data_IF_148085699669
#
_entry.id   IF_148085699669
#
_cell.length_a   1.000
_cell.length_b   1.000
_cell.length_c   1.000
_cell.angle_alpha   90.00
_cell.angle_beta   90.00
_cell.angle_gamma   90.00
#
_symmetry.space_group_name_H-M   'P 1'
#
loop_
_entity.id
_entity.type
_entity.pdbx_description
1 polymer ?
#
# COMPACT_ATOMS: atom_id res chain seq x y z
N UNK A 1 -13.90 -17.31 35.93
CA UNK A 1 -13.54 -16.64 34.60
C UNK A 1 -12.98 -15.43 34.39
N UNK A 2 -11.86 -15.18 34.37
CA UNK A 2 -10.91 -14.03 34.47
C UNK A 2 -11.40 -13.32 32.97
N UNK A 3 -12.12 -11.84 32.69
CA UNK A 3 -12.16 -11.47 31.88
C UNK A 3 -11.15 -11.06 31.17
N UNK A 4 -10.19 -11.23 30.30
CA UNK A 4 -8.95 -10.92 29.45
C UNK A 4 -9.30 -9.70 28.72
N UNK A 5 -9.72 -8.66 29.41
CA UNK A 5 -9.84 -7.40 28.26
C UNK A 5 -8.66 -6.83 27.65
N UNK A 6 -8.39 -7.42 26.56
CA UNK A 6 -7.04 -6.62 25.88
C UNK A 6 -7.48 -5.43 25.65
N UNK A 7 -6.18 -4.63 25.31
CA UNK A 7 -6.07 -3.45 25.74
C UNK A 7 -6.53 -2.94 23.89
N UNK A 8 -7.21 -2.11 23.72
CA UNK A 8 -7.28 -1.80 22.13
C UNK A 8 -6.54 -0.68 21.88
N UNK A 9 -4.79 -1.42 21.79
CA UNK A 9 -3.96 -0.09 21.33
C UNK A 9 -4.74 0.54 20.18
N UNK A 10 -5.12 2.08 20.27
CA UNK A 10 -5.77 2.48 19.23
C UNK A 10 -4.36 3.00 18.93
N UNK A 11 -3.44 2.69 17.95
CA UNK A 11 -2.46 3.43 17.47
C UNK A 11 -2.94 4.05 16.07
N UNK A 12 -3.06 5.55 16.73
CA UNK A 12 -3.58 6.35 15.81
C UNK A 12 -2.64 6.35 14.30
N UNK A 13 -3.85 5.87 13.17
CA UNK A 13 -3.06 5.47 11.64
C UNK A 13 -2.26 7.23 11.56
N UNK A 14 -1.14 7.29 11.08
CA UNK A 14 -0.33 8.59 10.60
C UNK A 14 -1.40 9.00 9.42
N UNK A 15 -1.71 10.51 9.46
CA UNK A 15 -2.19 11.13 8.39
C UNK A 15 -1.16 10.97 7.06
N UNK A 16 -1.70 10.79 5.82
CA UNK A 16 -0.91 10.98 4.40
C UNK A 16 -0.55 12.36 4.08
N UNK A 17 0.13 13.06 4.60
CA UNK A 17 0.76 14.47 3.92
C UNK A 17 1.25 14.57 2.83
N UNK A 18 0.92 13.52 1.40
CA UNK A 18 1.06 13.70 0.52
C UNK A 18 0.02 14.23 -0.58
N UNK A 19 0.38 15.41 -1.20
CA UNK A 19 -0.89 16.04 -2.16
C UNK A 19 -0.62 15.62 -3.38
N UNK A 20 -1.02 15.10 -4.40
CA UNK A 20 -0.47 14.75 -5.97
C UNK A 20 -0.47 15.67 -6.69
N UNK A 21 0.34 16.16 -7.74
CA UNK A 21 0.28 17.03 -8.44
C UNK A 21 -0.85 17.65 -9.11
N UNK A 22 -1.33 19.06 -9.36
CA UNK A 22 -2.50 19.36 -10.14
C UNK A 22 -2.60 18.84 -11.47
N UNK A 23 -1.27 18.08 -12.30
CA UNK A 23 -1.07 17.70 -13.75
C UNK A 23 -1.20 16.25 -13.34
N UNK A 24 -1.78 15.52 -12.11
CA UNK A 24 -1.82 14.18 -12.29
C UNK A 24 -3.45 13.54 -12.59
N UNK A 25 -2.59 12.24 -13.37
CA UNK A 25 -4.15 11.94 -14.66
C UNK A 25 -3.85 10.30 -13.92
N UNK A 26 -5.37 9.50 -13.82
CA UNK A 26 -5.39 8.66 -13.59
C UNK A 26 -5.27 8.00 -15.08
N UNK A 27 -4.63 7.01 -15.46
CA UNK A 27 -4.18 5.89 -16.38
C UNK A 27 -5.46 5.42 -16.95
N UNK A 28 -5.70 5.45 -18.55
CA UNK A 28 -6.26 4.41 -19.15
C UNK A 28 -6.53 3.01 -18.68
N UNK A 29 -8.03 2.49 -18.07
CA UNK A 29 -8.58 0.97 -17.90
C UNK A 29 -8.39 0.03 -18.55
N UNK A 30 -7.82 0.36 -20.02
CA UNK A 30 -7.42 -0.41 -21.31
C UNK A 30 -5.85 -0.96 -21.07
N UNK A 31 -5.15 -0.45 -19.60
CA UNK A 31 -3.62 -0.95 -19.85
C UNK A 31 -3.44 -0.77 -18.46
N UNK A 32 -3.60 -2.05 -17.89
CA UNK A 32 -3.10 -2.82 -16.89
C UNK A 32 -1.63 -2.50 -16.59
N UNK A 33 -1.53 -1.48 -15.52
CA UNK A 33 -0.67 -1.09 -14.85
C UNK A 33 -0.03 -1.89 -13.79
N UNK A 34 1.06 -2.71 -13.43
CA UNK A 34 1.15 -3.58 -12.06
C UNK A 34 2.64 -3.31 -11.97
N UNK A 35 2.60 -3.92 -10.93
CA UNK A 35 4.58 -3.71 -10.39
C UNK A 35 4.88 -6.08 -10.06
N UNK A 36 5.82 -6.01 -10.57
CA UNK A 36 6.57 -7.61 -10.51
C UNK A 36 7.39 -7.41 -9.24
N UNK A 37 7.20 -8.26 -8.11
CA UNK A 37 8.09 -8.29 -7.34
C UNK A 37 8.85 -9.29 -7.52
N UNK A 38 10.40 -9.08 -7.75
CA UNK A 38 11.26 -9.92 -7.91
C UNK A 38 12.11 -10.38 -7.06
N UNK A 39 12.62 -11.60 -6.58
CA UNK A 39 13.61 -11.66 -5.53
C UNK A 39 14.89 -13.15 -6.52
N UNK A 40 15.59 -12.88 -5.88
CA UNK A 40 16.66 -13.29 -6.80
C UNK A 40 16.75 -13.55 -8.36
N UNK A 41 16.55 -12.52 -9.18
CA UNK A 41 16.10 -13.03 -10.74
C UNK A 41 15.00 -13.70 -10.83
N UNK A 42 13.85 -13.94 -9.97
CA UNK A 42 12.91 -14.95 -10.44
C UNK A 42 11.84 -13.38 -9.94
N UNK A 43 10.86 -13.52 -10.62
CA UNK A 43 9.37 -13.55 -10.43
C UNK A 43 8.84 -14.03 -9.54
N UNK A 44 8.31 -13.46 -8.22
CA UNK A 44 7.78 -13.70 -7.47
C UNK A 44 5.94 -13.49 -6.88
N UNK A 45 6.06 -12.62 -7.41
CA UNK A 45 4.77 -12.03 -7.40
C UNK A 45 4.60 -11.24 -8.14
N UNK A 46 2.97 -10.35 -8.73
CA UNK A 46 1.94 -9.54 -9.53
C UNK A 46 1.15 -8.67 -8.78
N UNK A 47 1.61 -7.69 -8.57
CA UNK A 47 0.67 -6.39 -8.26
C UNK A 47 0.15 -5.61 -9.13
N UNK A 48 -1.73 -5.78 -9.07
CA UNK A 48 -2.56 -5.31 -9.94
C UNK A 48 -2.60 -3.81 -9.46
N UNK A 49 -2.27 -2.59 -10.29
CA UNK A 49 -3.13 -1.64 -9.94
C UNK A 49 -4.47 -0.82 -9.54
N UNK A 50 -5.38 -2.03 -10.36
CA UNK A 50 -6.87 -2.00 -9.92
C UNK A 50 -6.80 -1.99 -8.51
N UNK A 51 -6.30 -2.54 -8.10
CA UNK A 51 -6.64 -2.61 -6.22
C UNK A 51 -6.30 -0.93 -5.50
N UNK A 52 -5.62 -0.24 -6.48
CA UNK A 52 -5.07 0.87 -5.99
C UNK A 52 -5.95 1.86 -4.90
N UNK A 53 -6.01 2.36 -3.94
CA UNK A 53 -7.16 3.24 -2.81
C UNK A 53 -7.38 4.92 -3.91
N UNK A 54 -6.33 4.99 -4.72
CA UNK A 54 -6.41 6.25 -5.20
C UNK A 54 -5.81 6.51 -6.86
N UNK A 55 -6.58 7.07 -7.97
CA UNK A 55 -6.40 6.86 -9.13
C UNK A 55 -5.22 7.29 -9.69
N UNK A 56 -4.56 8.65 -9.49
CA UNK A 56 -2.83 9.01 -9.75
C UNK A 56 -1.81 8.54 -8.54
N UNK A 57 -1.62 7.99 -7.75
CA UNK A 57 -0.76 7.49 -6.75
C UNK A 57 -1.06 6.48 -6.43
N UNK A 58 0.24 5.27 -5.54
CA UNK A 58 0.12 4.45 -5.14
C UNK A 58 0.84 4.93 -3.60
N UNK A 59 0.72 3.76 -2.34
CA UNK A 59 1.31 3.94 -1.71
C UNK A 59 1.61 2.57 -0.70
N UNK A 60 3.04 2.72 -0.71
CA UNK A 60 3.90 1.77 -0.97
C UNK A 60 4.70 1.53 0.65
N UNK A 61 4.39 0.52 2.10
CA UNK A 61 4.78 0.80 2.95
C UNK A 61 4.15 -0.58 4.52
N UNK A 62 4.50 -0.42 5.27
CA UNK A 62 4.24 -1.46 6.22
C UNK A 62 2.95 -1.71 6.39
N UNK A 63 1.76 -0.27 6.52
CA UNK A 63 0.63 -0.18 7.39
C UNK A 63 -0.48 -0.86 6.16
N UNK A 64 -1.15 -1.49 7.23
CA UNK A 64 -2.60 -2.00 6.29
C UNK A 64 -3.19 -0.94 5.43
N UNK A 65 -2.99 0.24 5.76
CA UNK A 65 -3.58 1.28 5.30
C UNK A 65 -2.93 1.75 3.56
N UNK A 66 -2.16 1.32 3.28
CA UNK A 66 -0.86 1.25 2.40
C UNK A 66 -1.76 0.89 1.08
N UNK A 67 -1.69 0.97 -0.26
CA UNK A 67 -2.18 0.49 -1.57
C UNK A 67 -1.33 -1.20 -1.70
N UNK A 68 0.16 -1.13 -1.23
CA UNK A 68 0.91 -2.19 -1.22
C UNK A 68 1.92 -2.10 -0.06
N UNK A 69 1.46 -3.12 0.57
CA UNK A 69 2.01 -3.72 2.08
C UNK A 69 3.35 -4.39 2.05
N UNK A 70 4.42 -4.27 2.35
CA UNK A 70 5.44 -4.62 2.39
C UNK A 70 6.51 -4.83 3.75
N UNK A 71 6.55 -6.21 3.48
CA UNK A 71 7.24 -6.41 5.51
C UNK A 71 8.51 -6.27 5.68
N UNK A 72 9.20 -5.58 4.93
CA UNK A 72 10.72 -4.80 5.02
C UNK A 72 10.84 -3.68 6.36
N UNK A 73 12.00 -4.09 7.44
CA UNK A 73 12.21 -3.16 8.86
C UNK A 73 12.52 -1.95 8.22
N UNK A 74 13.32 -1.75 7.00
CA UNK A 74 13.84 -0.52 6.31
C UNK A 74 12.45 0.42 5.86
N UNK A 75 11.68 0.00 5.57
CA UNK A 75 10.49 0.80 4.83
C UNK A 75 9.61 1.27 5.72
N UNK A 76 9.43 2.22 5.52
CA UNK A 76 8.53 3.02 6.80
C UNK A 76 7.12 2.44 6.86
#
# INVERSE_FOLDING_TARGET
MINTAMPLISITQPNLEYVPPAFAVEPSSDIHYGLEVIKNGTVIDRIDFERRKTGTFVIIGRLPSCDIQLEHPTIS
#
